data_IF_112289757916
#
_entry.id   IF_112289757916
#
_cell.length_a   1.000
_cell.length_b   1.000
_cell.length_c   1.000
_cell.angle_alpha   90.00
_cell.angle_beta   90.00
_cell.angle_gamma   90.00
#
_symmetry.space_group_name_H-M   'P 1'
#
loop_
_entity.id
_entity.type
_entity.pdbx_description
1 polymer ?
#
# COMPACT_ATOMS: atom_id res chain seq x y z
N UNK A 1 -18.66 -24.50 -12.01
CA UNK A 1 -17.04 -24.34 -11.26
C UNK A 1 -15.80 -24.01 -11.94
N UNK A 2 -15.38 -25.04 -12.32
CA UNK A 2 -14.45 -24.68 -13.37
C UNK A 2 -14.34 -23.71 -14.46
N UNK A 3 -15.13 -23.23 -14.81
CA UNK A 3 -15.62 -21.87 -16.23
C UNK A 3 -15.33 -20.36 -15.25
N UNK A 4 -16.29 -21.00 -14.15
CA UNK A 4 -15.85 -19.57 -13.35
C UNK A 4 -14.81 -18.88 -13.03
N UNK A 5 -13.67 -20.14 -12.35
CA UNK A 5 -12.51 -19.68 -12.27
C UNK A 5 -11.34 -19.94 -12.98
N UNK A 6 -11.62 -20.33 -14.33
CA UNK A 6 -11.06 -20.29 -15.06
C UNK A 6 -11.53 -18.54 -16.00
N UNK A 7 -12.37 -18.35 -15.72
CA UNK A 7 -12.83 -16.54 -16.45
C UNK A 7 -12.78 -15.86 -15.52
N UNK A 8 -12.42 -15.96 -14.03
CA UNK A 8 -11.96 -15.57 -13.05
C UNK A 8 -10.40 -15.26 -13.27
N UNK A 9 -9.96 -16.40 -13.51
CA UNK A 9 -8.18 -16.44 -13.89
C UNK A 9 -7.59 -15.49 -15.23
N UNK A 10 -8.64 -15.40 -16.39
CA UNK A 10 -8.06 -14.88 -16.94
C UNK A 10 -8.61 -13.44 -17.41
N UNK A 11 -9.00 -13.30 -16.66
CA UNK A 11 -9.54 -11.48 -16.31
C UNK A 11 -8.66 -10.46 -15.28
N UNK A 12 -8.15 -11.54 -14.51
CA UNK A 12 -7.02 -11.13 -13.65
C UNK A 12 -5.66 -10.87 -14.06
N UNK A 13 -5.54 -11.68 -14.33
CA UNK A 13 -3.86 -11.40 -15.95
C UNK A 13 -3.86 -10.68 -17.01
N UNK A 14 -5.28 -10.20 -17.63
CA UNK A 14 -5.79 -9.73 -18.82
C UNK A 14 -4.89 -8.19 -18.44
N UNK A 15 -4.37 -7.85 -19.63
CA UNK A 15 -4.50 -6.24 -20.21
C UNK A 15 -3.04 -6.00 -18.66
N UNK A 16 -1.93 -7.25 -18.57
CA UNK A 16 -0.94 -6.59 -18.35
C UNK A 16 0.41 -6.50 -19.28
N UNK A 17 0.26 -5.49 -19.77
CA UNK A 17 2.07 -5.24 -20.79
C UNK A 17 3.09 -5.91 -20.13
N UNK A 18 4.02 -6.75 -21.19
CA UNK A 18 4.96 -7.51 -21.13
C UNK A 18 6.22 -6.73 -20.04
N UNK A 19 6.42 -5.49 -19.79
CA UNK A 19 7.03 -4.67 -19.07
C UNK A 19 6.24 -4.89 -17.73
N UNK A 20 5.30 -4.42 -17.90
CA UNK A 20 4.73 -5.18 -15.62
C UNK A 20 4.68 -6.56 -15.71
N UNK A 21 4.59 -7.69 -16.26
CA UNK A 21 4.98 -8.75 -15.68
C UNK A 21 6.40 -8.89 -15.52
N UNK A 22 7.25 -8.30 -16.25
CA UNK A 22 8.91 -8.94 -16.12
C UNK A 22 9.24 -7.91 -14.57
N UNK A 23 8.56 -6.75 -14.48
CA UNK A 23 8.74 -5.82 -13.20
C UNK A 23 8.15 -6.68 -11.77
N UNK A 24 6.71 -7.11 -12.07
CA UNK A 24 6.23 -8.03 -11.12
C UNK A 24 7.27 -9.47 -10.64
N UNK A 25 7.47 -9.68 -11.37
CA UNK A 25 8.76 -11.61 -12.07
C UNK A 25 10.10 -10.98 -10.79
N UNK A 26 10.95 -9.46 -11.45
CA UNK A 26 12.12 -8.81 -10.51
C UNK A 26 11.46 -8.53 -9.27
N UNK A 27 10.49 -7.75 -9.12
CA UNK A 27 9.88 -7.38 -7.52
C UNK A 27 10.18 -8.52 -6.28
N UNK A 28 9.23 -9.80 -7.01
CA UNK A 28 8.96 -11.00 -6.34
C UNK A 28 9.91 -11.80 -6.09
N UNK A 29 10.86 -12.03 -7.07
CA UNK A 29 12.12 -12.65 -7.47
C UNK A 29 12.87 -12.01 -6.37
N UNK A 30 13.43 -10.65 -6.49
CA UNK A 30 14.58 -10.09 -5.56
C UNK A 30 13.35 -10.34 -3.98
N UNK A 31 12.56 -10.32 -4.38
CA UNK A 31 12.09 -10.09 -2.23
C UNK A 31 12.26 -11.41 -1.93
N UNK A 32 12.21 -12.59 -2.74
CA UNK A 32 12.59 -14.00 -1.96
C UNK A 32 13.88 -14.36 -2.50
N UNK A 33 14.50 -13.68 -3.28
CA UNK A 33 16.39 -14.26 -3.21
C UNK A 33 17.07 -13.61 -1.65
N UNK A 34 16.75 -12.33 -1.93
CA UNK A 34 17.26 -11.50 -0.26
C UNK A 34 16.98 -12.24 1.01
N UNK A 35 15.51 -12.48 0.64
CA UNK A 35 15.20 -12.79 1.96
C UNK A 35 16.27 -14.56 2.32
N UNK A 36 16.20 -15.60 1.20
CA UNK A 36 17.07 -16.83 1.21
C UNK A 36 18.65 -16.42 1.36
N UNK A 37 18.96 -15.50 1.29
CA UNK A 37 20.41 -15.18 0.95
C UNK A 37 20.65 -14.58 2.73
N UNK A 38 19.81 -13.96 3.22
CA UNK A 38 20.04 -13.16 4.14
C UNK A 38 19.29 -14.26 5.67
N UNK A 39 18.86 -15.22 5.74
CA UNK A 39 18.10 -16.06 6.23
C UNK A 39 17.06 -15.65 7.02
N UNK A 40 15.92 -14.65 6.53
CA UNK A 40 15.32 -14.28 7.15
C UNK A 40 13.87 -15.18 7.37
N UNK A 41 13.36 -15.22 8.39
CA UNK A 41 11.86 -15.74 8.52
C UNK A 41 11.03 -15.64 7.49
N UNK A 42 10.04 -17.21 7.34
CA UNK A 42 9.15 -17.65 5.98
C UNK A 42 8.00 -16.50 6.79
N UNK A 43 7.63 -16.28 7.93
CA UNK A 43 6.77 -14.52 8.15
C UNK A 43 6.83 -13.74 7.55
N UNK A 44 8.06 -12.97 7.65
CA UNK A 44 8.64 -11.91 7.36
C UNK A 44 8.91 -11.64 5.71
N UNK A 45 8.94 -13.10 4.93
CA UNK A 45 8.95 -13.46 3.27
C UNK A 45 7.87 -13.16 2.74
N UNK A 46 6.73 -14.00 3.62
CA UNK A 46 5.37 -14.04 3.54
C UNK A 46 4.52 -12.63 3.54
N UNK A 47 5.07 -11.84 4.39
CA UNK A 47 4.86 -10.87 4.73
C UNK A 47 5.28 -9.45 3.55
N UNK A 48 6.41 -9.51 3.51
CA UNK A 48 6.95 -8.67 2.02
C UNK A 48 6.65 -8.72 0.81
N UNK A 49 6.44 -10.02 0.65
CA UNK A 49 5.63 -10.71 -1.11
C UNK A 49 4.10 -10.77 -0.98
N UNK A 50 3.69 -10.20 -0.14
CA UNK A 50 1.89 -10.11 -0.07
C UNK A 50 1.93 -8.79 -0.20
N UNK A 51 2.68 -8.25 0.51
CA UNK A 51 2.86 -6.29 0.45
C UNK A 51 2.99 -5.93 -0.73
N UNK A 52 3.86 -6.81 -1.72
CA UNK A 52 4.79 -6.19 -3.15
C UNK A 52 3.76 -6.33 -3.64
N UNK A 53 2.93 -7.59 -3.61
CA UNK A 53 1.74 -8.00 -4.36
C UNK A 53 0.68 -7.09 -4.49
N UNK A 54 0.32 -7.16 -2.99
CA UNK A 54 -0.82 -6.03 -2.73
C UNK A 54 -0.91 -4.86 -3.44
N UNK A 55 0.30 -3.66 -3.76
CA UNK A 55 0.95 -2.73 -3.94
C UNK A 55 0.61 -2.88 -5.85
N UNK A 56 0.98 -4.41 -6.44
CA UNK A 56 1.08 -4.45 -7.82
C UNK A 56 -0.22 -4.16 -8.39
N UNK A 57 -0.98 -5.35 -7.66
CA UNK A 57 -2.34 -5.19 -8.15
C UNK A 57 -3.49 -4.15 -7.74
N UNK A 58 -3.13 -3.40 -7.02
CA UNK A 58 -3.82 -1.99 -6.34
C UNK A 58 -3.34 -1.07 -7.39
N UNK A 59 -2.27 -1.44 -8.20
CA UNK A 59 -1.70 -0.49 -9.18
C UNK A 59 -2.25 -0.87 -10.13
N UNK A 60 -2.49 -1.92 -10.76
CA UNK A 60 -3.29 -2.14 -12.00
C UNK A 60 -4.46 -1.92 -11.82
N UNK A 61 -5.70 -2.03 -10.46
CA UNK A 61 -6.39 -1.31 -10.39
C UNK A 61 -7.63 -3.08 -10.07
N UNK A 62 -7.26 -3.83 -9.96
CA UNK A 62 -7.62 -5.34 -9.88
C UNK A 62 -8.08 -5.46 -8.36
N UNK A 63 -9.22 -6.23 -8.42
CA UNK A 63 -9.96 -6.66 -7.32
C UNK A 63 -9.43 -7.66 -6.18
N UNK A 64 -8.15 -8.16 -6.62
CA UNK A 64 -7.70 -8.90 -6.10
C UNK A 64 -6.71 -8.91 -5.00
N UNK A 65 -6.23 -7.38 -5.37
CA UNK A 65 -5.65 -6.64 -4.17
C UNK A 65 -5.72 -6.66 -2.48
N UNK A 66 -6.64 -6.68 -2.49
CA UNK A 66 -7.28 -6.83 -1.36
C UNK A 66 -7.10 -7.60 -0.66
N UNK A 67 -7.22 -9.08 -1.27
CA UNK A 67 -6.69 -10.36 -0.59
C UNK A 67 -5.43 -10.87 -0.34
N UNK A 68 -4.43 -10.04 -1.36
CA UNK A 68 -3.16 -10.05 -0.99
C UNK A 68 -3.07 -8.95 0.43
N UNK A 69 -3.98 -7.73 0.46
CA UNK A 69 -3.79 -6.67 1.42
C UNK A 69 -4.07 -7.54 3.02
N UNK A 70 -5.34 -8.11 3.13
CA UNK A 70 -5.69 -8.69 4.24
C UNK A 70 -4.51 -9.58 4.74
N UNK A 71 -3.76 -10.82 3.78
CA UNK A 71 -2.81 -11.15 3.95
C UNK A 71 -1.69 -10.51 5.02
N UNK A 72 -0.80 -9.24 3.82
CA UNK A 72 0.27 -8.67 4.51
C UNK A 72 -0.27 -7.95 5.72
N UNK A 73 -1.60 -7.42 6.11
CA UNK A 73 -2.06 -6.48 7.12
C UNK A 73 -1.63 -7.37 8.38
N UNK A 74 -2.36 -8.88 8.28
CA UNK A 74 -1.68 -9.73 9.29
C UNK A 74 -0.82 -9.83 9.96
N UNK A 75 0.29 -10.25 8.56
CA UNK A 75 1.45 -11.12 9.05
C UNK A 75 2.04 -9.81 9.34
N UNK A 76 2.03 -8.43 8.50
CA UNK A 76 3.14 -7.35 9.36
C UNK A 76 2.85 -7.05 10.37
N UNK A 77 1.49 -6.71 10.62
CA UNK A 77 0.94 -6.14 12.04
C UNK A 77 1.62 -6.96 13.06
N UNK A 78 2.02 -8.67 13.20
CA UNK A 78 2.53 -9.30 13.63
C UNK A 78 3.69 -9.15 13.83
N UNK A 79 4.80 -9.19 12.91
CA UNK A 79 5.99 -8.52 12.45
C UNK A 79 6.49 -7.09 13.36
N UNK A 80 5.39 -6.21 12.99
CA UNK A 80 5.83 -5.13 13.83
C UNK A 80 5.09 -4.68 15.48
N UNK A 81 4.33 -5.67 15.96
CA UNK A 81 3.96 -6.13 17.55
C UNK A 81 5.30 -6.57 17.79
N UNK A 82 6.14 -7.45 17.55
CA UNK A 82 7.38 -8.03 17.87
C UNK A 82 8.36 -7.26 17.88
N UNK A 83 8.57 -6.15 16.55
CA UNK A 83 9.12 -5.28 16.47
C UNK A 83 9.06 -3.92 17.57
N UNK A 84 7.78 -3.97 18.53
CA UNK A 84 7.69 -3.02 19.55
C UNK A 84 6.93 -1.68 18.64
N UNK A 85 6.49 -2.10 17.16
CA UNK A 85 6.17 -0.58 16.28
C UNK A 85 4.61 -0.75 16.61
N UNK A 86 3.99 -0.45 17.85
CA UNK A 86 2.80 -0.26 18.16
C UNK A 86 1.64 0.42 17.15
N UNK A 87 2.51 1.83 16.88
CA UNK A 87 1.63 2.78 15.73
C UNK A 87 1.71 1.45 14.27
N UNK A 88 2.41 1.21 13.83
CA UNK A 88 1.73 0.02 12.84
C UNK A 88 1.13 -0.91 13.07
N UNK A 89 0.94 -1.54 14.14
CA UNK A 89 0.09 -2.62 14.62
C UNK A 89 -1.18 -1.68 14.55
N UNK A 90 -1.09 -0.64 15.26
CA UNK A 90 -2.65 -0.05 15.32
C UNK A 90 -3.27 0.47 14.02
N UNK A 91 -2.19 0.61 13.02
CA UNK A 91 -2.64 1.23 11.46
C UNK A 91 -3.11 0.30 10.65
N UNK A 92 -2.43 -1.24 10.87
CA UNK A 92 -2.52 -2.57 10.05
C UNK A 92 -3.62 -3.09 10.33
N UNK A 93 -4.09 -3.22 11.76
CA UNK A 93 -5.06 -4.48 12.30
C UNK A 93 -6.09 -3.59 13.05
N UNK A 94 -5.80 -2.31 12.90
CA UNK A 94 -7.24 -1.02 13.31
C UNK A 94 -7.84 -0.54 12.36
N UNK A 95 -6.90 -0.12 11.16
CA UNK A 95 -7.57 0.77 10.02
C UNK A 95 -7.41 0.16 8.97
N UNK A 96 -6.30 -0.79 8.34
CA UNK A 96 -6.38 -1.74 7.08
C UNK A 96 -6.76 -1.88 6.99
N UNK A 97 -6.75 -3.47 7.88
CA UNK A 97 -7.92 -4.53 8.06
C UNK A 97 -9.59 -4.08 7.53
N UNK A 98 -10.06 -3.13 8.14
CA UNK A 98 -11.51 -3.13 7.64
C UNK A 98 -11.67 -2.27 6.90
N UNK A 99 -10.57 -1.65 6.14
CA UNK A 99 -10.55 -1.00 5.21
C UNK A 99 -10.21 -1.42 4.26
N UNK A 100 -9.89 -2.73 4.05
CA UNK A 100 -9.65 -3.69 2.84
C UNK A 100 -10.91 -4.15 2.65
N UNK A 101 -12.01 -4.49 3.93
CA UNK A 101 -12.98 -4.55 3.46
C UNK A 101 -13.94 -3.53 2.98
N UNK A 102 -13.83 -2.63 3.56
CA UNK A 102 -14.31 -1.49 3.23
C UNK A 102 -14.56 -1.49 1.26
N UNK A 103 -13.02 -1.07 0.90
CA UNK A 103 -12.28 -1.24 -0.19
C UNK A 103 -12.75 -2.21 -1.27
N UNK A 104 -13.16 -3.70 -1.15
CA UNK A 104 -13.53 -4.54 -1.59
C UNK A 104 -14.76 -4.24 -1.88
N UNK A 105 -15.36 -3.99 -1.36
CA UNK A 105 -16.89 -3.34 -1.61
C UNK A 105 -17.14 -1.94 -2.52
N UNK A 106 -16.24 -1.24 -2.58
CA UNK A 106 -16.56 0.39 -3.04
C UNK A 106 -16.02 0.14 -4.30
N UNK A 107 -14.85 -0.48 -4.54
CA UNK A 107 -14.55 -0.86 -5.74
C UNK A 107 -14.83 -1.95 -6.68
N UNK A 108 -15.83 -3.09 -5.96
CA UNK A 108 -16.48 -4.02 -7.04
C UNK A 108 -17.87 -3.39 -7.66
N UNK A 109 -18.05 -2.11 -6.86
CA UNK A 109 -19.81 -1.36 -8.20
C UNK A 109 -18.59 -0.55 -9.03
N UNK A 110 -17.36 -0.22 -8.62
CA UNK A 110 -16.87 0.27 -10.02
C UNK A 110 -15.79 0.00 -10.70
N UNK A 111 -15.79 -1.73 -10.98
CA UNK A 111 -15.40 -1.70 -12.09
C UNK A 111 -15.74 -1.88 -13.53
N UNK A 112 -14.91 -1.52 -14.64
CA UNK A 112 -15.15 -1.68 -16.22
C UNK A 112 -15.52 -3.22 -16.30
N UNK A 113 -16.80 -3.10 -16.70
CA UNK A 113 -17.43 -4.44 -16.98
C UNK A 113 -16.43 -5.68 -17.87
N UNK A 114 -15.36 -5.25 -18.47
CA UNK A 114 -14.68 -6.17 -19.43
C UNK A 114 -13.42 -6.61 -19.27
N UNK A 115 -12.75 -5.59 -18.11
CA UNK A 115 -11.42 -5.85 -17.68
C UNK A 115 -11.27 -5.98 -16.11
N UNK A 116 -12.49 -6.25 -15.82
CA UNK A 116 -12.39 -6.12 -13.89
C UNK A 116 -11.13 -5.02 -13.76
N UNK A 117 -10.94 -3.89 -14.01
CA UNK A 117 -10.35 -3.20 -13.55
C UNK A 117 -11.15 -1.66 -13.05
N UNK A 118 -11.14 -1.14 -11.88
CA UNK A 118 -11.52 -0.31 -11.34
C UNK A 118 -10.98 0.74 -12.29
N UNK A 119 -12.57 2.12 -12.15
CA UNK A 119 -12.34 2.98 -12.98
C UNK A 119 -11.47 3.86 -12.04
N UNK A 120 -10.33 4.50 -12.29
CA UNK A 120 -9.52 5.46 -11.65
C UNK A 120 -9.79 6.56 -11.72
N UNK A 121 -9.76 7.40 -10.81
CA UNK A 121 -9.65 9.25 -10.30
C UNK A 121 -8.98 9.50 -10.45
N UNK A 122 -8.93 10.95 -10.52
CA UNK A 122 -8.31 12.23 -9.99
C UNK A 122 -8.71 13.21 -8.51
N UNK A 123 -8.10 13.86 -7.61
CA UNK A 123 -8.73 14.76 -6.93
C UNK A 123 -8.70 16.06 -8.02
N UNK A 124 -10.00 16.60 -7.90
CA UNK A 124 -9.56 18.14 -8.28
C UNK A 124 -8.58 19.45 -7.50
N UNK A 125 -8.21 20.04 -8.11
CA UNK A 125 -7.60 20.67 -7.25
C UNK A 125 -7.47 21.12 -6.10
N UNK A 126 -9.12 21.89 -5.58
CA UNK A 126 -9.85 21.98 -4.29
C UNK A 126 -9.57 21.01 -3.48
N UNK A 127 -9.52 19.70 -4.30
CA UNK A 127 -9.55 18.23 -3.25
C UNK A 127 -8.14 18.19 -3.11
N UNK A 128 -7.65 18.47 -4.02
CA UNK A 128 -5.81 18.24 -3.50
C UNK A 128 -5.42 19.16 -2.44
N UNK A 129 -5.68 20.43 -2.30
CA UNK A 129 -5.31 21.62 -1.09
C UNK A 129 -6.30 20.97 -0.28
N UNK A 130 -7.33 21.02 -0.10
CA UNK A 130 -8.09 20.37 1.13
C UNK A 130 -7.46 18.82 1.96
N UNK A 131 -7.29 18.32 0.79
CA UNK A 131 -6.22 16.80 1.80
C UNK A 131 -5.30 17.51 1.98
N UNK A 132 -4.22 18.22 1.67
CA UNK A 132 -3.41 18.90 2.04
C UNK A 132 -3.24 19.39 3.69
N UNK A 133 -4.14 20.34 3.43
CA UNK A 133 -4.93 21.02 4.56
C UNK A 133 -5.12 20.11 6.00
N UNK A 134 -6.21 19.17 5.63
CA UNK A 134 -6.58 17.92 6.38
C UNK A 134 -5.25 17.30 6.63
N UNK A 135 -4.28 17.14 5.98
CA UNK A 135 -3.13 16.03 6.47
C UNK A 135 -2.08 17.34 7.08
N UNK A 136 -2.21 18.58 7.65
CA UNK A 136 -1.20 19.41 8.08
C UNK A 136 -1.73 19.66 9.37
N UNK A 137 -3.33 19.80 9.61
CA UNK A 137 -4.02 20.04 10.19
C UNK A 137 -3.95 18.58 11.06
N UNK A 138 -4.52 17.50 10.89
CA UNK A 138 -4.35 16.21 11.27
C UNK A 138 -2.92 16.13 11.73
N UNK A 139 -2.12 15.95 11.60
CA UNK A 139 -0.89 15.85 11.80
C UNK A 139 -0.57 16.93 13.07
N UNK A 140 -0.59 18.11 12.58
CA UNK A 140 -0.12 19.01 14.44
C UNK A 140 -1.28 18.60 15.39
N UNK A 141 -2.72 18.25 15.40
CA UNK A 141 -3.47 17.68 15.96
C UNK A 141 -2.81 16.35 16.88
N UNK A 142 -2.52 15.69 15.83
CA UNK A 142 -1.68 14.16 16.57
C UNK A 142 -0.85 14.48 17.19
N UNK A 143 0.28 15.18 16.69
CA UNK A 143 1.51 15.27 17.10
C UNK A 143 1.33 16.47 18.88
N UNK A 144 0.11 16.71 19.01
CA UNK A 144 0.25 17.64 20.16
C UNK A 144 -0.78 16.68 21.20
N UNK A 145 -1.37 15.07 20.58
CA UNK A 145 -1.74 13.94 21.75
C UNK A 145 -0.16 12.91 21.82
N UNK A 146 0.01 12.88 20.66
CA UNK A 146 1.96 12.08 20.87
C UNK A 146 2.74 12.49 22.17
N UNK A 147 3.06 14.06 21.63
CA UNK A 147 3.57 14.78 22.76
C UNK A 147 3.29 14.21 23.93
N UNK A 148 2.04 14.59 24.16
CA UNK A 148 1.58 14.29 25.75
C UNK A 148 1.78 12.74 25.69
N UNK A 149 1.85 12.17 25.73
CA UNK A 149 1.95 10.65 25.91
C UNK A 149 3.47 10.31 26.23
N UNK A 150 4.18 11.31 25.46
CA UNK A 150 5.99 10.87 25.56
C UNK A 150 6.87 10.18 24.77
N UNK A 151 5.95 10.40 23.16
CA UNK A 151 6.28 9.97 22.15
C UNK A 151 7.83 11.00 21.91
N UNK A 152 8.95 9.85 21.26
CA UNK A 152 10.02 10.41 20.84
C UNK A 152 10.18 10.94 19.77
N UNK A 153 9.18 10.80 18.68
CA UNK A 153 9.70 11.49 17.84
C UNK A 153 7.61 12.03 17.23
N UNK A 154 7.39 12.89 17.97
CA UNK A 154 5.75 12.76 18.01
C UNK A 154 4.83 13.52 16.81
N UNK A 155 5.86 14.64 16.17
CA UNK A 155 5.63 15.23 14.70
C UNK A 155 6.25 14.36 13.64
N UNK A 156 7.02 13.27 13.51
CA UNK A 156 7.37 12.70 12.40
C UNK A 156 6.12 11.20 12.56
N UNK A 157 5.65 10.68 13.63
CA UNK A 157 5.19 9.33 13.81
C UNK A 157 3.71 10.34 13.74
N UNK A 158 3.21 11.20 14.01
CA UNK A 158 2.07 12.04 13.80
C UNK A 158 2.05 11.54 12.00
N UNK A 159 2.80 12.06 11.24
CA UNK A 159 2.55 12.71 9.96
C UNK A 159 2.52 11.89 9.10
N UNK A 160 3.20 10.97 9.50
CA UNK A 160 3.37 9.19 8.83
C UNK A 160 2.10 9.03 9.07
N UNK A 161 1.53 8.48 10.53
CA UNK A 161 0.03 8.09 10.81
C UNK A 161 -1.06 8.45 10.21
N UNK A 162 -1.04 9.62 10.12
CA UNK A 162 -1.81 11.05 9.61
C UNK A 162 -2.17 10.56 8.03
N UNK A 163 -0.44 10.70 6.98
CA UNK A 163 -0.77 10.31 6.00
C UNK A 163 -1.06 8.93 5.41
N UNK A 164 -1.18 8.19 6.37
CA UNK A 164 -1.47 6.50 5.87
C UNK A 164 -3.11 6.23 6.30
N UNK A 165 -3.25 7.18 6.87
CA UNK A 165 -4.72 6.58 7.41
C UNK A 165 -5.82 7.52 5.78
N UNK A 166 -4.81 9.03 5.46
CA UNK A 166 -5.72 9.83 4.31
C UNK A 166 -5.22 8.82 2.99
N UNK A 167 -4.23 8.17 2.67
CA UNK A 167 -3.75 7.42 2.08
C UNK A 167 -4.50 6.12 1.22
N UNK A 168 -4.91 5.02 2.66
CA UNK A 168 -5.79 4.38 2.54
C UNK A 168 -7.52 4.65 2.33
N UNK A 169 -7.37 6.03 2.44
CA UNK A 169 -9.32 6.17 2.35
C UNK A 169 -9.22 6.89 0.66
N UNK A 170 -7.85 7.61 0.38
CA UNK A 170 -7.93 7.81 -1.29
C UNK A 170 -7.66 6.38 -1.89
N UNK A 171 -7.30 5.15 -1.57
CA UNK A 171 -7.15 4.17 -2.23
C UNK A 171 -8.33 3.15 -2.31
N UNK A 172 -9.51 3.33 -1.16
CA UNK A 172 -10.85 2.99 -1.38
C UNK A 172 -11.45 4.28 -1.94
N UNK A 173 -11.47 5.11 -2.23
CA UNK A 173 -11.61 6.32 -3.01
C UNK A 173 -10.78 5.99 -4.47
N UNK A 174 -9.93 5.27 -4.86
CA UNK A 174 -9.74 5.23 -6.10
C UNK A 174 -8.89 6.69 -6.45
N UNK A 175 -8.88 7.30 -6.00
CA UNK A 175 -7.78 8.85 -6.16
C UNK A 175 -6.15 8.35 -6.23
N UNK A 176 -6.01 8.57 -7.83
CA UNK A 176 -4.12 8.66 -8.08
C UNK A 176 -3.74 9.03 -6.97
N UNK A 177 -4.22 10.04 -6.29
CA UNK A 177 -3.19 10.77 -5.43
C UNK A 177 -3.08 10.02 -4.30
N UNK A 178 -3.53 9.26 -4.30
CA UNK A 178 -3.10 7.75 -3.18
C UNK A 178 -1.57 7.61 -3.16
N UNK A 179 -0.88 7.70 -4.25
CA UNK A 179 0.50 7.07 -4.59
C UNK A 179 1.50 7.74 -4.55
N UNK A 180 1.49 9.33 -4.03
CA UNK A 180 1.90 10.11 -3.24
C UNK A 180 2.32 10.01 -2.10
N UNK A 181 1.02 9.75 -1.53
CA UNK A 181 1.22 9.80 0.03
C UNK A 181 1.51 8.34 0.17
N UNK A 182 1.15 7.37 -0.03
CA UNK A 182 2.39 6.17 -0.02
C UNK A 182 3.44 6.20 -0.47
N UNK A 183 4.07 6.62 -1.04
CA UNK A 183 5.62 7.06 -1.66
C UNK A 183 5.71 7.59 -0.30
N UNK A 184 5.68 8.60 0.18
CA UNK A 184 5.72 9.33 1.42
C UNK A 184 5.94 8.54 2.77
N UNK A 185 4.90 7.85 2.88
CA UNK A 185 4.57 6.49 3.90
C UNK A 185 5.90 5.63 3.90
N UNK A 186 5.75 4.93 2.53
CA UNK A 186 7.23 4.03 2.22
C UNK A 186 8.38 4.42 2.87
N UNK A 187 8.98 5.55 2.03
CA UNK A 187 10.29 6.37 2.81
C UNK A 187 10.20 6.57 4.13
N UNK A 188 9.55 7.01 4.56
CA UNK A 188 9.26 6.92 6.33
C UNK A 188 9.87 5.58 6.70
N UNK A 189 8.59 4.54 6.55
CA UNK A 189 8.40 3.29 6.86
C UNK A 189 10.36 2.15 6.28
N UNK A 190 10.91 2.80 5.01
CA UNK A 190 12.14 2.05 5.09
C UNK A 190 13.18 2.72 6.13
N UNK A 191 13.14 4.03 6.92
CA UNK A 191 14.16 4.43 7.94
C UNK A 191 13.34 3.52 8.76
N UNK A 192 12.30 3.30 9.60
CA UNK A 192 12.34 3.33 10.49
C UNK A 192 12.42 1.77 10.56
N UNK A 193 12.00 0.71 9.48
CA UNK A 193 13.14 -0.72 9.42
C UNK A 193 14.43 -0.93 9.43
N UNK A 194 14.61 -0.10 8.83
CA UNK A 194 16.20 -0.08 9.02
C UNK A 194 17.01 -0.23 10.28
N UNK A 195 16.21 0.98 11.50
CA UNK A 195 16.05 0.68 12.47
C UNK A 195 16.44 -0.13 13.31
N UNK A 196 14.76 -0.92 12.80
CA UNK A 196 14.99 -2.33 13.27
C UNK A 196 15.42 -3.36 13.16
N UNK A 197 15.92 -3.17 12.08
CA UNK A 197 17.30 -3.96 11.37
C UNK A 197 18.06 -4.40 12.27
N UNK A 198 19.16 -2.91 12.26
CA UNK A 198 19.86 -2.75 12.93
C UNK A 198 20.06 -3.10 14.90
N UNK A 199 18.79 -2.80 15.00
CA UNK A 199 18.53 -4.05 16.80
C UNK A 199 18.49 -5.67 16.63
N UNK A 200 18.92 -6.02 15.58
CA UNK A 200 19.09 -7.49 15.14
C UNK A 200 17.36 -8.17 15.08
N UNK A 201 16.27 -7.34 15.35
CA UNK A 201 15.14 -8.30 15.28
C UNK A 201 14.21 -7.47 14.01
N UNK A 202 15.61 -7.00 12.93
CA UNK A 202 14.59 -6.46 11.73
C UNK A 202 14.37 -7.78 10.72
N UNK A 203 13.18 -7.78 10.05
CA UNK A 203 13.39 -8.82 8.35
C UNK A 203 13.90 -7.90 7.48
N UNK A 204 14.83 -8.29 7.08
CA UNK A 204 15.40 -7.76 5.60
C UNK A 204 14.48 -7.82 4.45
N UNK A 205 13.39 -8.75 4.42
CA UNK A 205 12.59 -9.22 3.41
C UNK A 205 11.68 -7.90 3.71
N UNK A 206 10.76 -7.39 4.64
CA UNK A 206 10.37 -6.21 4.73
C UNK A 206 10.81 -5.05 4.53
N UNK A 207 12.39 -4.48 4.84
CA UNK A 207 12.28 -3.65 4.40
C UNK A 207 12.71 -3.43 2.89
N UNK A 208 12.99 -4.81 2.13
CA UNK A 208 13.02 -4.68 0.42
C UNK A 208 11.82 -4.72 0.34
N UNK A 209 10.36 -5.34 0.84
CA UNK A 209 9.03 -4.80 0.91
C UNK A 209 8.95 -3.17 0.91
N UNK A 210 9.47 -2.57 1.57
CA UNK A 210 9.08 -1.30 1.55
C UNK A 210 9.68 -0.26 0.47
N UNK A 211 11.09 -0.52 0.27
CA UNK A 211 12.01 0.08 -1.12
C UNK A 211 11.39 -0.37 -2.31
N UNK A 212 10.61 -1.35 -2.70
CA UNK A 212 9.95 -2.00 -3.85
C UNK A 212 8.42 -1.33 -4.05
N UNK A 213 7.84 -1.01 -2.95
CA UNK A 213 6.64 -0.44 -2.32
C UNK A 213 7.02 1.13 -2.95
N UNK A 214 8.02 1.63 -2.11
CA UNK A 214 8.45 3.17 -2.81
C UNK A 214 8.66 3.42 -4.27
N UNK A 215 9.21 2.45 -4.90
CA UNK A 215 9.46 2.40 -6.44
C UNK A 215 7.76 2.20 -7.37
N UNK A 216 7.06 0.96 -6.86
CA UNK A 216 5.51 0.94 -7.63
C UNK A 216 4.53 2.48 -6.80
N UNK A 217 5.21 3.16 -5.53
CA UNK A 217 4.19 4.38 -5.72
C UNK A 217 4.67 5.06 -6.79
N UNK A 218 5.83 5.54 -6.88
CA UNK A 218 5.99 6.50 -8.11
C UNK A 218 5.54 6.02 -9.45
N UNK A 219 5.84 4.77 -9.67
CA UNK A 219 5.44 4.02 -11.36
C UNK A 219 3.75 4.44 -11.01
N UNK A 220 3.08 3.91 -10.09
CA UNK A 220 1.47 3.82 -10.52
C UNK A 220 0.88 5.28 -10.50
N UNK A 221 1.35 6.04 -9.62
CA UNK A 221 1.48 7.61 -9.76
C UNK A 221 1.16 7.92 -11.06
N UNK A 222 2.35 7.64 -12.13
CA UNK A 222 2.34 8.05 -13.59
C UNK A 222 1.63 7.51 -14.35
N UNK A 223 1.31 5.71 -13.86
CA UNK A 223 0.81 5.04 -14.50
C UNK A 223 -0.89 5.65 -15.01
N UNK A 224 -1.35 5.83 -13.29
CA UNK A 224 -2.60 6.41 -13.56
C UNK A 224 -2.87 7.72 -13.56
N UNK A 225 -1.80 8.33 -13.80
CA UNK A 225 -2.01 10.15 -14.51
C UNK A 225 -2.70 9.83 -15.94
N UNK A 226 -1.26 8.80 -16.75
CA UNK A 226 -1.30 9.03 -18.32
C UNK A 226 -3.05 8.30 -18.18
N UNK A 227 -3.18 7.50 -17.70
CA UNK A 227 -4.06 6.39 -17.65
C UNK A 227 -5.80 7.41 -17.90
N UNK A 228 -6.06 8.51 -16.59
CA UNK A 228 -6.72 9.26 -16.17
C UNK A 228 -6.51 10.11 -17.52
N UNK A 229 -5.37 10.61 -18.12
CA UNK A 229 -5.87 11.74 -18.86
C UNK A 229 -6.06 11.82 -20.46
N UNK A 230 -5.54 10.15 -20.64
CA UNK A 230 -6.38 9.33 -22.06
C UNK A 230 -7.76 9.29 -21.70
N UNK A 231 -8.37 8.95 -21.10
CA UNK A 231 -10.02 8.73 -20.61
C UNK A 231 -10.24 9.88 -19.74
N UNK A 232 -11.01 11.10 -19.79
CA UNK A 232 -11.21 11.89 -18.30
C UNK A 232 -12.10 11.32 -18.47
N UNK A 233 -12.47 10.88 -17.12
CA UNK A 233 -13.92 10.67 -16.78
C UNK A 233 -14.60 12.20 -16.38
N UNK A 234 -15.47 12.11 -16.92
CA UNK A 234 -16.85 13.45 -16.69
C UNK A 234 -16.60 13.21 -15.47
N UNK A 235 -16.92 14.56 -14.89
CA UNK A 235 -16.82 14.70 -13.34
C UNK A 235 -18.00 14.92 -13.11
#
# INVERSE_FOLDING_TARGET
MLNVLKKFIIREFSNWHYAEWLWMLFCVASTVVISLHLGDNWLGTAAAVTGVLYSLWAGKGKLSCYFFGIFNSIAYGWLSYRATLYGEVALNWGWYLPMMFAGLFFWKRNLKKEVQEIVKRALSWRGRLLTALIAAAGTAAAALVLHKMGDQAPVLDAFTTVLSVIAMALTVKRCMEQWMLWTLVNLASIYMWYRVYQTGSGSVAVLMMWVLNLLNGILFYYLWQKEIKKCPTEN
#
